data_IF_206963639732
#
_entry.id   IF_206963639732
#
_cell.length_a   1.000
_cell.length_b   1.000
_cell.length_c   1.000
_cell.angle_alpha   90.00
_cell.angle_beta   90.00
_cell.angle_gamma   90.00
#
_symmetry.space_group_name_H-M   'P 1'
#
loop_
_entity.id
_entity.type
_entity.pdbx_description
1 polymer ?
#
# COMPACT_ATOMS: atom_id res chain seq x y z
N UNK A 1 25.47 7.96 -12.82
CA UNK A 1 24.51 8.00 -12.30
C UNK A 1 24.12 8.48 -10.75
N UNK A 2 23.69 8.73 -10.15
CA UNK A 2 23.25 8.99 -9.12
C UNK A 2 22.14 8.03 -8.79
N UNK A 3 22.49 7.33 -7.42
CA UNK A 3 20.93 6.26 -6.95
C UNK A 3 19.47 6.41 -7.58
N UNK A 4 19.62 7.96 -7.30
CA UNK A 4 18.16 8.58 -7.01
C UNK A 4 17.93 8.68 -9.07
N UNK A 5 18.48 9.13 -9.62
CA UNK A 5 18.20 9.29 -11.02
C UNK A 5 17.76 7.68 -11.87
N UNK A 6 18.92 6.88 -10.65
CA UNK A 6 18.82 5.19 -11.84
C UNK A 6 17.58 4.97 -11.43
N UNK A 7 16.94 5.12 -9.76
CA UNK A 7 15.52 4.26 -9.11
C UNK A 7 14.36 5.66 -10.42
N UNK A 8 14.17 6.43 -10.54
CA UNK A 8 13.50 7.24 -11.41
C UNK A 8 13.62 6.95 -12.97
N UNK A 9 14.12 6.90 -13.27
CA UNK A 9 14.40 6.29 -14.42
C UNK A 9 14.25 4.83 -14.54
N UNK A 10 14.50 3.69 -13.81
CA UNK A 10 13.84 2.35 -13.88
C UNK A 10 12.49 2.16 -13.42
N UNK A 11 11.45 3.24 -12.58
CA UNK A 11 10.10 3.67 -12.75
C UNK A 11 9.46 3.64 -13.97
N UNK A 12 10.37 4.51 -14.36
CA UNK A 12 10.15 5.47 -15.80
C UNK A 12 10.00 3.79 -17.28
N UNK A 13 11.16 3.45 -17.06
CA UNK A 13 11.40 2.26 -18.15
C UNK A 13 10.60 1.35 -17.81
N UNK A 14 10.04 0.99 -16.15
CA UNK A 14 9.15 0.13 -16.64
C UNK A 14 7.38 0.37 -16.13
N UNK A 15 7.18 1.87 -16.55
CA UNK A 15 6.07 2.41 -17.47
C UNK A 15 5.81 1.96 -18.23
N UNK A 16 6.59 2.71 -19.36
CA UNK A 16 6.70 2.93 -20.85
C UNK A 16 6.86 1.28 -21.17
N UNK A 17 7.02 0.57 -20.32
CA UNK A 17 6.50 -1.30 -20.95
C UNK A 17 5.65 -1.62 -20.53
N UNK A 18 4.06 -0.70 -19.71
CA UNK A 18 2.96 -1.07 -19.31
C UNK A 18 1.98 -0.18 -20.67
N UNK A 19 2.43 1.08 -21.28
CA UNK A 19 2.49 1.68 -21.85
C UNK A 19 2.27 1.66 -23.53
N UNK A 20 2.88 0.48 -24.10
CA UNK A 20 3.35 0.00 -25.90
C UNK A 20 4.41 1.27 -25.58
N UNK A 21 4.66 2.27 -25.12
CA UNK A 21 5.44 3.10 -25.86
C UNK A 21 7.42 2.64 -25.81
N UNK A 22 7.88 2.22 -27.02
CA UNK A 22 9.17 2.18 -27.03
C UNK A 22 9.82 3.52 -26.76
N UNK A 23 10.33 4.07 -25.93
CA UNK A 23 11.49 5.21 -25.68
C UNK A 23 12.75 4.45 -26.41
N UNK A 24 13.36 4.83 -27.61
CA UNK A 24 14.32 4.56 -27.91
C UNK A 24 15.59 5.52 -27.67
N UNK A 25 15.91 5.29 -25.98
CA UNK A 25 17.09 6.16 -25.82
C UNK A 25 17.71 5.53 -25.42
N UNK A 26 19.48 4.79 -26.20
CA UNK A 26 20.05 3.95 -25.85
C UNK A 26 21.29 4.53 -25.09
N UNK A 27 21.24 5.25 -24.10
CA UNK A 27 22.56 5.32 -23.40
C UNK A 27 23.24 3.80 -22.84
N UNK A 28 24.38 3.56 -22.74
CA UNK A 28 24.97 2.44 -22.35
C UNK A 28 24.54 2.41 -21.29
N UNK A 29 23.96 1.65 -20.36
CA UNK A 29 23.24 0.71 -19.48
C UNK A 29 24.20 -0.07 -18.85
N UNK A 30 24.18 -0.28 -17.73
CA UNK A 30 24.92 -1.47 -16.71
C UNK A 30 24.48 -2.68 -17.21
N UNK A 31 25.05 -3.77 -17.36
CA UNK A 31 24.80 -5.13 -17.50
C UNK A 31 23.38 -5.95 -16.68
N UNK A 32 24.26 -5.03 -15.69
CA UNK A 32 23.30 -5.62 -14.54
C UNK A 32 21.71 -4.56 -14.16
N UNK A 33 21.48 -3.13 -14.80
CA UNK A 33 20.41 -2.15 -15.17
C UNK A 33 19.57 -3.23 -16.03
N UNK A 34 20.10 -3.63 -17.16
CA UNK A 34 19.43 -4.20 -18.23
C UNK A 34 18.70 -5.91 -17.96
N UNK A 35 19.33 -6.50 -16.86
CA UNK A 35 18.78 -7.78 -15.60
C UNK A 35 17.42 -7.67 -15.35
N UNK A 36 17.92 -6.50 -14.44
CA UNK A 36 16.72 -5.84 -13.42
C UNK A 36 15.83 -5.51 -14.16
N UNK A 37 15.76 -4.80 -15.44
CA UNK A 37 14.32 -4.10 -15.91
C UNK A 37 13.58 -5.60 -16.90
N UNK A 38 14.38 -6.57 -17.43
CA UNK A 38 14.03 -7.49 -17.91
C UNK A 38 13.41 -8.63 -16.67
N UNK A 39 13.70 -8.30 -15.67
CA UNK A 39 13.02 -9.15 -14.55
C UNK A 39 12.00 -8.72 -14.16
N UNK A 40 12.24 -7.16 -14.04
CA UNK A 40 10.68 -6.86 -13.82
C UNK A 40 9.52 -6.77 -14.84
N UNK A 41 9.69 -6.45 -15.99
CA UNK A 41 8.77 -6.88 -17.17
C UNK A 41 8.77 -8.32 -17.33
N UNK A 42 9.57 -9.13 -16.88
CA UNK A 42 8.68 -10.51 -16.89
C UNK A 42 7.97 -10.76 -15.24
N UNK A 43 7.80 -10.41 -14.63
CA UNK A 43 7.27 -10.96 -13.52
C UNK A 43 5.88 -10.14 -13.52
N UNK A 44 5.56 -8.51 -13.83
CA UNK A 44 4.30 -7.90 -13.80
C UNK A 44 3.41 -8.42 -14.19
N UNK A 45 2.84 -9.25 -15.08
CA UNK A 45 1.88 -9.54 -15.42
C UNK A 45 1.65 -11.21 -15.21
N UNK A 46 2.58 -11.50 -14.08
CA UNK A 46 2.42 -13.06 -13.77
C UNK A 46 1.10 -13.24 -12.54
N UNK A 47 0.32 -14.31 -12.96
CA UNK A 47 -0.46 -14.99 -12.06
C UNK A 47 0.33 -15.48 -11.11
N UNK A 48 0.11 -15.33 -9.29
CA UNK A 48 1.11 -15.98 -8.68
C UNK A 48 -0.26 -16.27 -7.53
N UNK A 49 -0.96 -16.83 -7.92
CA UNK A 49 -2.19 -17.56 -7.17
C UNK A 49 -2.21 -18.81 -6.73
N UNK A 50 -2.42 -19.55 -5.69
CA UNK A 50 -2.46 -21.21 -5.65
C UNK A 50 -2.62 -22.13 -6.66
N UNK A 51 -3.34 -21.71 -7.63
CA UNK A 51 -3.48 -22.41 -8.86
C UNK A 51 -2.43 -22.39 -9.87
N UNK A 52 -1.51 -21.32 -9.95
CA UNK A 52 -0.75 -21.33 -10.89
C UNK A 52 1.02 -21.95 -10.51
N UNK A 53 1.20 -22.47 -11.45
CA UNK A 53 2.62 -22.87 -11.69
C UNK A 53 3.79 -21.71 -10.85
N UNK A 54 3.69 -21.65 -9.89
CA UNK A 54 4.63 -20.79 -9.48
C UNK A 54 6.18 -21.18 -9.60
N UNK A 55 6.46 -21.87 -9.61
CA UNK A 55 7.89 -22.79 -9.71
C UNK A 55 8.21 -22.91 -11.31
N UNK A 56 7.49 -22.67 -11.55
CA UNK A 56 7.61 -23.09 -13.29
C UNK A 56 7.80 -21.29 -14.01
N UNK A 57 6.92 -20.45 -13.36
CA UNK A 57 6.97 -19.03 -13.62
C UNK A 57 8.44 -18.33 -13.20
N UNK A 58 8.68 -18.76 -11.78
CA UNK A 58 9.75 -18.55 -11.30
C UNK A 58 11.24 -19.00 -11.83
N UNK A 59 10.88 -20.47 -11.90
CA UNK A 59 12.34 -21.22 -13.41
C UNK A 59 12.27 -20.49 -14.52
N UNK A 60 11.16 -20.35 -15.25
CA UNK A 60 10.93 -19.48 -16.68
C UNK A 60 11.51 -18.06 -16.40
N UNK A 61 11.45 -17.41 -15.27
CA UNK A 61 11.86 -16.30 -15.24
C UNK A 61 13.35 -15.96 -14.89
N UNK A 62 13.64 -17.17 -14.17
CA UNK A 62 15.27 -17.08 -14.33
C UNK A 62 16.11 -18.17 -15.28
N UNK A 63 15.63 -18.47 -15.80
CA UNK A 63 16.21 -19.16 -16.94
C UNK A 63 16.26 -18.09 -18.16
N UNK A 64 15.15 -17.31 -18.58
CA UNK A 64 15.31 -16.29 -19.28
C UNK A 64 16.70 -15.12 -18.94
N UNK A 65 16.93 -14.85 -17.82
CA UNK A 65 17.79 -13.83 -17.18
C UNK A 65 19.14 -14.90 -17.61
N UNK A 66 19.69 -16.25 -17.54
CA UNK A 66 20.89 -16.69 -18.06
C UNK A 66 21.24 -17.13 -19.13
N UNK A 67 19.86 -16.98 -19.97
CA UNK A 67 20.63 -17.00 -21.97
C UNK A 67 20.48 -15.24 -21.83
N UNK A 68 20.74 -14.50 -21.36
CA UNK A 68 21.38 -13.11 -21.36
C UNK A 68 22.88 -12.87 -20.89
N UNK A 69 23.45 -14.29 -20.89
CA UNK A 69 24.76 -14.30 -20.34
C UNK A 69 25.97 -14.91 -21.54
N UNK A 70 26.00 -14.10 -22.62
CA UNK A 70 27.23 -13.83 -23.75
C UNK A 70 28.42 -14.07 -23.28
N UNK A 71 28.97 -14.77 -23.12
CA UNK A 71 30.65 -15.57 -22.81
C UNK A 71 31.16 -14.00 -22.88
N UNK A 72 31.53 -13.19 -21.75
CA UNK A 72 32.59 -12.79 -21.27
C UNK A 72 33.46 -12.98 -20.23
N UNK A 73 35.28 -13.14 -20.44
CA UNK A 73 35.57 -13.50 -19.51
C UNK A 73 36.10 -12.42 -17.93
N UNK A 74 35.53 -13.34 -16.53
CA UNK A 74 35.28 -12.84 -15.56
C UNK A 74 37.07 -12.55 -15.38
N UNK A 75 37.54 -11.20 -14.93
CA UNK A 75 38.29 -11.02 -14.39
C UNK A 75 38.07 -10.67 -12.27
N UNK A 76 38.77 -11.22 -11.90
CA UNK A 76 38.87 -11.35 -10.78
C UNK A 76 39.25 -9.94 -10.49
N UNK A 77 38.05 -9.32 -9.37
CA UNK A 77 38.91 -8.26 -8.76
C UNK A 77 37.90 -8.43 -6.79
N UNK A 78 38.64 -7.95 -6.12
CA UNK A 78 38.42 -8.44 -4.86
C UNK A 78 38.65 -7.53 -3.69
N UNK A 79 37.26 -6.85 -3.11
CA UNK A 79 38.02 -6.13 -2.23
C UNK A 79 36.71 -4.97 -2.18
N UNK A 80 35.95 -4.73 -0.90
CA UNK A 80 34.70 -4.32 -0.36
C UNK A 80 34.93 -2.66 -0.83
N UNK A 81 33.70 -1.59 -0.74
CA UNK A 81 33.66 -0.37 -0.35
C UNK A 81 32.00 -0.32 -0.25
N UNK A 82 31.36 0.17 0.50
CA UNK A 82 30.13 0.61 1.37
C UNK A 82 29.89 1.58 0.08
N UNK A 83 28.97 1.24 -0.82
CA UNK A 83 28.01 1.99 -1.23
C UNK A 83 26.52 1.61 -0.93
N UNK A 84 25.75 2.55 0.16
CA UNK A 84 24.00 2.58 0.18
C UNK A 84 23.85 2.64 -0.73
N UNK A 85 22.56 1.62 -1.28
CA UNK A 85 22.32 1.84 -2.16
C UNK A 85 20.40 1.67 -1.80
N UNK A 86 19.54 2.40 -1.72
CA UNK A 86 18.22 3.03 -2.11
C UNK A 86 17.79 1.76 -2.37
N UNK A 87 16.91 1.34 -1.87
CA UNK A 87 15.81 0.70 -2.95
C UNK A 87 14.46 0.58 -2.38
N UNK A 88 13.92 1.41 -3.30
CA UNK A 88 12.11 1.70 -3.38
C UNK A 88 12.03 1.35 -5.27
N UNK A 89 10.92 0.78 -5.48
CA UNK A 89 9.94 -0.16 -5.43
C UNK A 89 9.77 -1.53 -6.22
N UNK A 90 8.99 -2.41 -5.64
CA UNK A 90 8.71 -3.26 -6.22
C UNK A 90 7.11 -3.81 -5.94
N UNK A 91 6.28 -3.70 -6.54
CA UNK A 91 5.06 -4.31 -6.25
C UNK A 91 4.56 -5.46 -5.92
N UNK A 92 5.57 -6.19 -4.74
CA UNK A 92 5.19 -7.01 -3.81
C UNK A 92 5.50 -6.73 -2.50
N UNK A 93 5.12 -6.81 -1.51
CA UNK A 93 5.48 -6.80 -0.12
C UNK A 93 5.10 -5.68 0.56
N UNK A 94 3.46 -5.17 0.85
CA UNK A 94 2.93 -4.16 1.77
C UNK A 94 3.78 -4.44 3.20
N UNK A 95 4.31 -4.96 3.78
CA UNK A 95 5.24 -5.30 5.05
C UNK A 95 6.31 -4.83 5.12
N UNK A 96 7.39 -5.36 4.35
CA UNK A 96 8.87 -4.94 4.63
C UNK A 96 9.66 -4.04 3.09
N UNK A 97 9.84 -2.79 3.68
CA UNK A 97 10.98 -2.00 3.03
C UNK A 97 12.01 -2.90 2.22
N UNK A 98 12.56 -2.75 1.21
CA UNK A 98 13.47 -3.60 0.15
C UNK A 98 15.21 -2.97 0.42
N UNK A 99 15.09 -2.83 1.77
CA UNK A 99 16.33 -2.86 2.40
C UNK A 99 17.15 -3.86 2.60
N UNK A 100 16.43 -5.59 2.59
CA UNK A 100 17.22 -6.92 2.63
C UNK A 100 16.81 -8.13 2.27
N UNK A 101 15.99 -8.01 0.62
CA UNK A 101 15.29 -8.87 -0.06
C UNK A 101 16.97 -10.31 -0.28
N UNK A 102 17.01 -11.16 0.75
CA UNK A 102 17.48 -12.39 0.57
C UNK A 102 17.03 -13.24 -0.62
N UNK A 103 17.55 -13.52 -2.03
CA UNK A 103 16.44 -14.35 -2.78
C UNK A 103 15.72 -15.43 -2.28
N UNK A 104 16.26 -16.13 -1.34
CA UNK A 104 15.29 -17.19 -0.72
C UNK A 104 13.80 -16.14 0.34
N UNK A 105 14.04 -15.01 0.95
CA UNK A 105 12.63 -14.51 1.48
C UNK A 105 11.28 -14.11 0.17
N UNK A 106 11.81 -13.93 -0.83
CA UNK A 106 11.45 -13.61 -1.90
C UNK A 106 10.25 -14.86 -2.37
N UNK A 107 11.14 -15.92 -2.01
CA UNK A 107 11.01 -17.25 -2.37
C UNK A 107 9.19 -17.78 -1.90
N UNK A 108 9.82 -17.27 -0.17
CA UNK A 108 9.03 -17.59 0.98
C UNK A 108 7.85 -16.79 0.88
N UNK A 109 7.74 -15.38 0.26
CA UNK A 109 6.65 -14.69 0.42
C UNK A 109 5.77 -15.33 -0.73
N UNK A 110 6.21 -15.53 -1.88
CA UNK A 110 4.91 -15.94 -3.22
C UNK A 110 4.51 -17.10 -2.81
N UNK A 111 5.14 -18.24 -2.30
CA UNK A 111 5.03 -19.45 -1.55
C UNK A 111 3.66 -19.60 -1.05
N UNK A 112 3.75 -17.92 -0.11
CA UNK A 112 2.47 -17.57 1.29
C UNK A 112 0.98 -17.14 0.13
N UNK A 113 1.51 -16.67 -1.33
CA UNK A 113 -0.13 -16.05 -1.76
C UNK A 113 -1.07 -17.16 -1.52
N UNK A 114 -1.66 -16.65 -1.34
CA UNK A 114 -3.06 -17.88 -1.34
C UNK A 114 -3.66 -17.48 -2.74
N UNK A 115 -4.29 -16.30 -2.43
CA UNK A 115 -5.17 -15.29 -3.59
C UNK A 115 -4.76 -14.15 -4.35
N UNK A 116 -5.13 -13.91 -5.39
CA UNK A 116 -5.04 -12.20 -5.99
C UNK A 116 -6.03 -11.47 -6.77
N UNK A 117 -6.27 -11.05 -6.14
CA UNK A 117 -7.81 -9.89 -6.82
C UNK A 117 -7.27 -8.38 -7.68
N UNK A 118 -6.89 -8.59 -8.86
CA UNK A 118 -6.73 -7.38 -9.53
C UNK A 118 -7.82 -6.51 -10.00
N UNK A 119 -8.45 -5.18 -9.74
CA UNK A 119 -9.38 -4.63 -10.25
C UNK A 119 -8.77 -3.18 -10.79
N UNK A 120 -8.14 -2.72 -12.50
CA UNK A 120 -7.99 -1.96 -12.69
C UNK A 120 -6.76 -1.60 -12.18
N UNK A 121 -7.09 -0.29 -11.09
CA UNK A 121 -5.57 0.50 -10.37
C UNK A 121 -5.89 -0.03 -9.07
N UNK A 122 -6.70 -1.19 -8.42
CA UNK A 122 -6.38 -1.94 -6.75
C UNK A 122 -6.01 -3.29 -7.48
N UNK A 123 -5.24 -4.13 -6.31
CA UNK A 123 -4.69 -5.08 -6.52
C UNK A 123 -4.79 -5.71 -4.42
N UNK A 124 -5.63 -6.49 -4.43
CA UNK A 124 -5.68 -7.50 -3.24
C UNK A 124 -4.76 -8.95 -3.10
N UNK A 125 -4.09 -8.94 -2.42
CA UNK A 125 -3.19 -10.02 -2.44
C UNK A 125 -3.73 -10.52 -1.22
N UNK A 126 -4.11 -12.32 -0.80
CA UNK A 126 -4.30 -12.76 0.35
C UNK A 126 -3.34 -14.01 0.42
N UNK A 127 -2.59 -13.67 1.52
CA UNK A 127 -1.43 -14.64 2.17
C UNK A 127 -1.45 -15.58 3.01
N UNK A 128 -1.14 -16.82 2.90
CA UNK A 128 -1.32 -17.43 4.26
C UNK A 128 -1.16 -16.68 5.38
N UNK A 129 -1.62 -17.18 6.58
CA UNK A 129 -1.71 -16.43 8.27
C UNK A 129 -0.47 -17.18 8.47
N UNK A 130 0.81 -16.04 8.43
CA UNK A 130 1.98 -16.54 8.62
C UNK A 130 2.11 -17.03 10.01
N UNK A 131 2.00 -18.26 10.74
CA UNK A 131 1.38 -18.73 12.10
C UNK A 131 2.07 -17.89 13.08
N UNK A 132 2.67 -16.94 12.96
CA UNK A 132 2.83 -16.12 14.12
C UNK A 132 1.33 -16.12 14.97
N UNK A 133 1.93 -16.96 15.64
CA UNK A 133 0.98 -16.64 17.05
C UNK A 133 1.26 -16.14 18.00
N UNK A 134 2.68 -14.84 17.44
CA UNK A 134 3.77 -14.31 18.21
C UNK A 134 2.75 -13.49 18.45
N UNK A 135 1.77 -13.18 20.16
CA UNK A 135 1.28 -12.17 20.38
C UNK A 135 2.43 -11.21 20.69
N UNK A 136 3.03 -11.33 21.00
CA UNK A 136 4.36 -10.32 21.54
C UNK A 136 5.63 -10.24 19.99
N UNK A 137 6.10 -9.31 19.18
CA UNK A 137 7.24 -9.01 18.88
C UNK A 137 8.07 -7.67 18.67
N UNK A 138 9.33 -7.86 18.72
CA UNK A 138 10.22 -7.23 19.07
C UNK A 138 9.90 -5.73 17.92
N UNK A 139 9.64 -4.28 19.01
CA UNK A 139 9.82 -2.91 18.23
C UNK A 139 11.16 -3.45 16.70
N UNK A 140 11.03 -3.01 16.01
CA UNK A 140 11.94 -2.32 14.65
C UNK A 140 13.74 -1.55 15.22
N UNK A 141 14.83 -1.93 14.95
CA UNK A 141 15.59 -1.61 15.83
C UNK A 141 15.42 0.65 15.21
N UNK A 142 14.83 0.62 13.65
CA UNK A 142 14.54 2.25 13.49
C UNK A 142 13.94 3.01 14.55
N UNK A 143 12.74 2.16 15.35
CA UNK A 143 12.14 2.45 16.48
C UNK A 143 12.25 2.84 17.62
N UNK A 144 13.61 1.43 17.90
CA UNK A 144 13.47 1.80 19.43
C UNK A 144 14.31 2.87 19.90
N UNK A 145 14.07 3.33 21.20
CA UNK A 145 14.12 4.61 22.04
C UNK A 145 12.90 5.34 21.25
N UNK A 146 11.93 5.38 20.40
CA UNK A 146 11.17 6.60 20.25
C UNK A 146 9.91 6.52 20.31
N UNK A 147 9.50 5.20 20.86
CA UNK A 147 8.21 4.58 21.32
C UNK A 147 7.83 4.50 23.02
N UNK A 148 6.81 5.44 23.46
CA UNK A 148 6.62 5.45 24.91
C UNK A 148 4.81 4.78 25.02
N UNK A 149 4.67 4.17 25.97
CA UNK A 149 3.00 3.96 26.22
C UNK A 149 2.59 5.16 27.62
N UNK A 150 1.60 5.13 27.82
CA UNK A 150 0.65 6.04 28.40
C UNK A 150 1.47 6.24 29.96
N UNK A 151 2.40 5.21 30.08
CA UNK A 151 3.20 5.53 31.97
C UNK A 151 4.29 6.14 31.47
N UNK A 152 4.78 6.39 30.07
CA UNK A 152 6.04 6.75 29.74
C UNK A 152 7.23 6.08 29.76
N UNK A 153 6.95 4.75 29.83
CA UNK A 153 7.99 3.37 29.82
C UNK A 153 7.69 3.18 28.13
N UNK A 154 9.55 3.22 28.16
CA UNK A 154 9.55 2.40 26.36
C UNK A 154 9.11 0.96 26.12
N UNK A 155 8.23 1.29 24.70
CA UNK A 155 8.09 0.22 24.24
C UNK A 155 9.04 -0.75 23.61
N UNK A 156 9.67 -2.01 23.98
CA UNK A 156 10.55 -2.72 23.10
C UNK A 156 9.55 -3.78 22.68
N UNK A 157 8.57 -4.13 22.70
CA UNK A 157 7.80 -4.88 22.36
C UNK A 157 6.28 -4.56 21.98
N UNK A 158 5.97 -4.56 20.69
CA UNK A 158 4.53 -4.89 20.08
C UNK A 158 4.05 -5.98 20.27
N UNK A 159 2.42 -5.90 21.45
CA UNK A 159 1.58 -7.05 21.66
C UNK A 159 0.71 -6.78 20.74
N UNK A 160 0.33 -8.09 20.07
CA UNK A 160 -1.07 -7.64 19.40
C UNK A 160 -2.27 -7.60 20.02
N UNK A 161 -2.05 -7.90 21.95
CA UNK A 161 -3.10 -7.22 22.37
C UNK A 161 -3.50 -6.07 23.49
N UNK A 162 -2.16 -4.96 22.81
CA UNK A 162 -2.27 -3.60 23.30
C UNK A 162 -2.97 -2.86 22.55
N UNK A 163 -3.94 -2.30 23.14
CA UNK A 163 -4.67 -1.04 22.49
C UNK A 163 -4.90 0.37 23.00
N UNK A 164 -3.74 0.31 23.82
CA UNK A 164 -4.05 1.69 23.99
C UNK A 164 -2.95 3.06 22.90
N UNK A 165 -2.33 3.71 23.35
CA UNK A 165 -1.90 4.83 22.39
C UNK A 165 -0.20 4.72 22.50
N UNK A 166 0.60 5.11 21.40
CA UNK A 166 1.91 5.60 21.56
C UNK A 166 1.80 6.47 21.54
N UNK A 167 3.43 7.07 22.24
CA UNK A 167 3.66 8.61 22.46
C UNK A 167 5.46 8.24 22.33
N UNK A 168 5.80 9.54 21.68
CA UNK A 168 7.37 10.29 21.61
C UNK A 168 7.61 10.55 23.20
N UNK A 169 9.03 10.49 23.20
CA UNK A 169 9.87 10.55 24.33
C UNK A 169 9.26 11.79 24.88
N UNK A 170 8.82 12.64 24.09
CA UNK A 170 8.71 14.47 24.76
C UNK A 170 7.39 14.41 25.26
N UNK A 171 6.01 12.74 25.10
CA UNK A 171 4.92 13.25 25.34
C UNK A 171 4.04 12.90 24.21
N UNK A 172 4.16 13.27 23.19
CA UNK A 172 3.59 14.02 21.59
C UNK A 172 2.69 12.23 21.45
N UNK A 173 1.64 12.40 21.38
CA UNK A 173 0.66 11.30 20.88
C UNK A 173 1.08 10.93 19.19
N UNK A 174 1.83 9.28 19.13
CA UNK A 174 1.98 9.15 17.76
C UNK A 174 0.29 8.15 17.25
N UNK A 175 0.51 8.78 15.75
CA UNK A 175 -0.69 8.41 15.29
C UNK A 175 -0.79 7.87 13.98
N UNK A 176 0.85 7.87 13.75
CA UNK A 176 1.68 6.38 12.99
C UNK A 176 2.92 6.57 12.79
N UNK A 177 3.42 5.40 12.14
CA UNK A 177 4.94 4.82 12.13
C UNK A 177 5.47 4.32 10.98
N UNK A 178 6.24 4.64 10.49
CA UNK A 178 7.06 3.53 9.45
C UNK A 178 8.10 3.04 9.82
N UNK A 179 7.45 1.57 10.02
CA UNK A 179 8.54 0.39 10.68
C UNK A 179 9.83 0.23 9.90
N UNK A 180 9.77 0.77 8.28
CA UNK A 180 10.94 0.70 7.88
C UNK A 180 11.93 1.97 7.72
N UNK A 181 11.58 3.39 7.81
CA UNK A 181 12.33 4.51 7.57
C UNK A 181 12.38 4.86 8.96
N UNK A 182 11.68 4.30 10.13
CA UNK A 182 11.75 5.01 11.63
C UNK A 182 10.64 6.50 11.90
N UNK A 183 10.12 6.58 10.90
CA UNK A 183 9.35 7.89 10.86
C UNK A 183 8.14 7.92 11.31
N UNK A 184 8.16 8.94 12.47
CA UNK A 184 7.05 8.94 13.16
C UNK A 184 5.80 10.46 13.03
N UNK A 185 5.16 10.18 12.85
CA UNK A 185 3.55 11.09 12.38
C UNK A 185 3.09 11.39 14.25
N UNK A 186 3.12 12.49 14.40
CA UNK A 186 2.14 12.63 15.55
C UNK A 186 1.13 13.12 15.65
N UNK A 187 0.14 13.67 16.03
CA UNK A 187 -1.29 14.47 16.18
C UNK A 187 -1.05 15.83 15.79
N UNK A 188 -0.12 16.31 16.66
CA UNK A 188 0.21 17.90 16.10
C UNK A 188 0.87 17.73 14.64
N UNK A 189 1.81 17.10 14.10
CA UNK A 189 2.04 17.02 12.94
C UNK A 189 0.74 16.59 11.65
N UNK A 190 0.17 15.41 12.01
CA UNK A 190 -0.96 15.27 11.61
C UNK A 190 -2.03 16.66 10.79
N UNK A 191 -2.41 16.80 11.97
CA UNK A 191 -3.56 18.36 12.40
C UNK A 191 -2.67 19.66 11.52
N UNK A 192 -1.74 19.95 11.70
CA UNK A 192 -0.76 20.30 10.10
C UNK A 192 -1.12 20.51 9.44
N UNK A 193 -0.76 18.84 8.66
CA UNK A 193 -1.02 18.71 7.05
C UNK A 193 -2.05 18.50 6.85
N UNK A 194 -3.57 17.99 7.39
CA UNK A 194 -4.42 18.02 7.37
C UNK A 194 -5.42 19.32 7.70
N UNK A 195 -6.54 19.33 6.33
CA UNK A 195 -7.72 20.10 6.36
C UNK A 195 -8.30 19.64 6.64
N UNK A 196 -9.91 20.20 7.41
CA UNK A 196 -10.84 19.33 8.28
C UNK A 196 -12.08 19.78 7.30
N UNK A 197 -12.57 19.14 6.67
CA UNK A 197 -14.23 19.93 6.23
C UNK A 197 -15.34 19.10 6.91
N UNK A 198 -16.11 20.02 7.06
CA UNK A 198 -17.16 19.29 7.09
C UNK A 198 -18.30 19.60 7.16
N UNK A 199 -18.33 20.47 5.94
CA UNK A 199 -19.18 21.03 5.44
C UNK A 199 -19.67 20.18 3.61
N UNK A 200 -20.34 19.10 3.43
CA UNK A 200 -20.76 18.35 2.49
C UNK A 200 -20.29 19.48 1.26
N UNK A 201 -21.26 20.57 1.25
CA UNK A 201 -21.46 21.16 -0.08
C UNK A 201 -20.05 21.69 -0.92
N UNK A 202 -19.25 21.64 0.02
CA UNK A 202 -17.55 21.78 0.03
C UNK A 202 -16.69 21.01 -0.54
N UNK A 203 -17.03 19.72 -0.55
CA UNK A 203 -16.12 18.36 -0.75
C UNK A 203 -15.62 18.86 -2.17
N UNK A 204 -16.66 19.24 -3.23
CA UNK A 204 -16.04 18.79 -4.52
C UNK A 204 -15.11 20.28 -4.79
N UNK A 205 -15.14 21.31 -3.82
CA UNK A 205 -14.30 22.22 -4.08
C UNK A 205 -12.73 21.85 -4.09
N UNK A 206 -12.58 20.59 -3.27
CA UNK A 206 -11.14 20.75 -3.13
C UNK A 206 -10.19 19.35 -3.89
N UNK A 207 -11.53 18.50 -4.60
CA UNK A 207 -11.20 17.55 -5.74
C UNK A 207 -10.95 17.51 -6.72
N UNK A 208 -10.30 16.70 -7.63
CA UNK A 208 -10.24 16.72 -9.29
C UNK A 208 -11.04 15.80 -9.75
N UNK A 209 -12.02 15.59 -8.86
CA UNK A 209 -13.39 14.25 -9.33
C UNK A 209 -14.32 14.59 -8.49
N UNK A 210 -15.92 13.99 -8.65
CA UNK A 210 -16.56 13.89 -8.14
C UNK A 210 -17.13 13.43 -6.75
N UNK A 211 -17.38 13.71 -6.11
CA UNK A 211 -17.19 13.07 -4.22
C UNK A 211 -18.67 12.72 -4.25
N UNK A 212 -18.85 11.13 -4.79
CA UNK A 212 -19.95 10.54 -4.45
C UNK A 212 -19.96 10.20 -2.75
N UNK A 213 -21.21 10.24 -2.16
CA UNK A 213 -21.28 9.97 -0.61
C UNK A 213 -22.75 8.43 -0.71
N UNK A 214 -22.49 8.11 0.63
CA UNK A 214 -23.33 6.89 0.19
C UNK A 214 -24.70 7.40 0.72
N UNK A 215 -26.16 7.41 -0.04
CA UNK A 215 -27.40 7.54 0.49
C UNK A 215 -27.84 7.06 1.31
N UNK A 216 -27.50 5.53 2.17
CA UNK A 216 -27.67 5.22 3.37
C UNK A 216 -26.44 4.85 3.92
N UNK A 217 -26.80 5.27 5.32
CA UNK A 217 -26.01 4.37 6.57
C UNK A 217 -27.01 3.88 7.76
N UNK A 218 -26.32 3.13 8.37
CA UNK A 218 -27.02 2.40 9.52
C UNK A 218 -27.30 3.41 10.45
N UNK A 219 -28.42 3.22 11.17
CA UNK A 219 -29.03 3.99 12.75
C UNK A 219 -27.27 4.23 13.26
N UNK A 220 -28.14 5.49 14.20
CA UNK A 220 -26.88 6.30 14.52
C UNK A 220 -25.83 6.86 13.55
N UNK A 221 -25.47 6.33 12.67
CA UNK A 221 -24.14 7.14 11.55
C UNK A 221 -24.85 8.09 10.78
N UNK A 222 -23.51 8.95 10.51
CA UNK A 222 -24.13 10.04 9.81
C UNK A 222 -22.55 10.51 9.46
N UNK A 223 -22.71 11.47 8.65
CA UNK A 223 -21.40 11.97 8.14
C UNK A 223 -20.81 13.15 9.30
N UNK A 224 -19.70 12.73 9.81
CA UNK A 224 -18.78 13.72 10.55
C UNK A 224 -17.75 14.58 10.13
N UNK A 225 -16.93 13.86 9.13
CA UNK A 225 -16.34 15.35 8.08
C UNK A 225 -15.43 14.29 7.03
N UNK A 226 -14.68 15.74 5.99
CA UNK A 226 -13.54 14.65 5.36
C UNK A 226 -12.27 15.51 5.60
N UNK A 227 -11.43 15.09 5.28
CA UNK A 227 -10.03 15.53 5.41
C UNK A 227 -9.38 15.08 4.11
N UNK A 228 -8.77 15.94 3.93
CA UNK A 228 -7.74 16.12 2.64
C UNK A 228 -6.14 16.53 3.42
N UNK A 229 -5.17 16.17 2.42
CA UNK A 229 -3.57 16.39 2.66
C UNK A 229 -3.12 17.48 2.28
N UNK A 230 -2.80 18.54 2.81
CA UNK A 230 -2.09 19.58 2.39
C UNK A 230 -0.99 19.14 1.28
N UNK A 231 -0.31 20.06 0.02
CA UNK A 231 0.95 19.60 -0.15
C UNK A 231 1.74 20.49 0.14
N UNK A 232 3.16 20.81 -0.08
CA UNK A 232 3.79 21.21 1.00
C UNK A 232 4.22 22.53 0.66
N UNK A 233 2.75 23.67 0.18
CA UNK A 233 2.97 24.66 0.39
C UNK A 233 1.85 25.22 1.56
N UNK A 234 1.59 23.87 1.96
CA UNK A 234 0.08 23.95 2.82
C UNK A 234 -1.25 23.92 2.07
N UNK A 235 -1.25 23.56 0.89
CA UNK A 235 -2.73 24.35 -0.10
C UNK A 235 -3.12 22.99 -0.29
N UNK A 236 -4.44 22.93 -0.08
CA UNK A 236 -5.18 21.89 -1.02
C UNK A 236 -6.19 22.30 -2.05
N UNK A 237 -5.87 21.80 -3.01
CA UNK A 237 -6.52 22.17 -4.71
C UNK A 237 -6.40 21.27 -5.36
N UNK A 238 -7.29 20.39 -6.18
CA UNK A 238 -7.35 19.32 -7.26
C UNK A 238 -6.68 18.02 -6.87
N UNK A 239 -7.30 17.96 -5.32
CA UNK A 239 -6.72 16.66 -4.80
C UNK A 239 -7.42 15.55 -5.32
N UNK A 240 -6.72 14.43 -5.22
CA UNK A 240 -6.31 13.08 -5.89
C UNK A 240 -7.16 12.41 -4.21
N UNK A 241 -7.29 12.56 -3.42
CA UNK A 241 -7.64 11.51 -2.54
C UNK A 241 -8.61 12.65 -1.58
N UNK A 242 -9.82 12.02 -1.00
CA UNK A 242 -10.52 12.29 0.02
C UNK A 242 -10.51 11.01 1.01
N UNK A 243 -10.47 11.42 2.46
CA UNK A 243 -10.71 10.62 3.12
C UNK A 243 -12.35 11.00 3.78
N UNK A 244 -12.68 10.26 4.44
CA UNK A 244 -14.44 10.32 4.38
C UNK A 244 -15.01 9.57 6.06
N UNK A 245 -15.37 10.27 6.90
CA UNK A 245 -15.68 9.96 8.16
C UNK A 245 -16.83 9.79 8.58
N UNK A 246 -17.71 8.24 9.04
CA UNK A 246 -19.13 8.31 9.38
C UNK A 246 -19.30 7.73 10.33
N UNK A 247 -19.89 8.98 11.68
CA UNK A 247 -19.50 8.39 12.72
C UNK A 247 -20.85 8.15 13.41
N UNK A 248 -20.77 7.32 14.46
CA UNK A 248 -21.91 6.84 14.99
C UNK A 248 -22.00 8.09 16.19
N UNK A 249 -23.22 8.72 16.49
CA UNK A 249 -23.35 9.30 17.11
C UNK A 249 -23.33 9.17 18.70
N UNK A 250 -23.89 7.75 19.16
CA UNK A 250 -24.35 7.39 20.63
C UNK A 250 -22.63 6.81 20.87
N UNK A 251 -21.70 5.84 19.88
CA UNK A 251 -20.89 4.99 20.32
C UNK A 251 -19.56 5.74 20.16
N UNK A 252 -19.22 6.79 19.03
CA UNK A 252 -18.07 7.32 18.53
C UNK A 252 -17.62 6.70 17.44
N UNK A 253 -18.02 5.60 17.69
CA UNK A 253 -17.14 4.56 15.95
C UNK A 253 -17.42 4.99 14.64
N UNK A 254 -16.25 4.60 13.86
CA UNK A 254 -17.07 5.14 12.46
C UNK A 254 -17.14 4.28 11.61
N UNK A 255 -17.46 4.84 10.72
CA UNK A 255 -17.05 3.98 9.19
C UNK A 255 -16.46 5.00 8.20
N UNK A 256 -14.93 4.18 7.98
CA UNK A 256 -14.07 5.01 7.01
C UNK A 256 -14.49 5.10 5.79
N UNK A 257 -14.32 5.71 4.79
CA UNK A 257 -14.23 5.55 3.32
C UNK A 257 -13.20 6.71 2.65
N UNK A 258 -12.45 5.92 1.87
CA UNK A 258 -11.47 6.65 0.76
C UNK A 258 -11.68 6.64 -0.80
N UNK A 259 -11.63 8.11 -1.14
CA UNK A 259 -12.27 8.25 -2.67
C UNK A 259 -10.96 8.62 -3.52
N UNK A 260 -10.45 8.49 -4.52
CA UNK A 260 -9.41 8.34 -5.37
C UNK A 260 -9.63 8.54 -6.74
N UNK A 261 -8.81 9.54 -7.16
CA UNK A 261 -8.93 9.77 -8.46
C UNK A 261 -8.05 8.55 -9.70
N UNK A 262 -8.71 7.95 -9.97
CA UNK A 262 -8.23 6.44 -10.36
C UNK A 262 -7.25 6.97 -11.41
N UNK A 263 -5.66 6.76 -11.07
CA UNK A 263 -4.81 6.44 -12.36
C UNK A 263 -3.34 6.26 -11.30
N UNK A 264 -2.36 5.98 -11.97
CA UNK A 264 -1.18 5.21 -12.23
C UNK A 264 -0.92 6.00 -10.48
N UNK A 265 -1.47 7.39 -10.31
CA UNK A 265 -0.39 7.50 -8.71
C UNK A 265 -1.11 7.32 -7.80
N UNK A 266 -2.51 6.94 -8.15
CA UNK A 266 -3.50 6.89 -6.99
C UNK A 266 -3.79 5.13 -6.65
N UNK A 267 -2.96 4.36 -7.56
CA UNK A 267 -3.08 3.09 -7.58
C UNK A 267 -2.69 2.36 -6.18
N UNK A 268 -3.08 0.88 -5.74
CA UNK A 268 -2.94 0.58 -4.42
C UNK A 268 -2.92 -1.03 -4.14
N UNK A 269 -1.87 -0.70 -3.60
CA UNK A 269 -1.91 -2.92 -3.59
C UNK A 269 -2.10 -2.90 -2.25
N UNK A 270 -2.94 -4.09 -1.74
CA UNK A 270 -3.08 -4.19 -0.22
C UNK A 270 -2.78 -5.91 -0.19
N UNK A 271 -2.50 -6.15 0.78
CA UNK A 271 -2.27 -7.71 1.56
C UNK A 271 -2.96 -7.68 3.03
N UNK A 272 -3.60 -8.94 3.37
CA UNK A 272 -4.05 -9.53 4.32
C UNK A 272 -3.88 -11.19 4.43
N UNK A 273 -3.90 -11.32 5.41
CA UNK A 273 -4.37 -12.72 5.86
C UNK A 273 -5.52 -13.34 5.76
N UNK A 274 -6.56 -12.15 5.93
CA UNK A 274 -7.93 -12.27 5.99
C UNK A 274 -8.21 -13.33 4.73
N UNK A 275 -9.68 -13.63 4.51
CA UNK A 275 -10.33 -14.21 3.14
C UNK A 275 -10.55 -12.98 2.30
N UNK A 276 -10.14 -12.97 1.11
CA UNK A 276 -11.03 -11.99 -0.21
C UNK A 276 -11.39 -12.70 -0.90
N UNK A 277 -12.46 -12.27 -1.27
CA UNK A 277 -13.71 -12.14 -2.01
C UNK A 277 -13.81 -11.58 -3.28
N UNK A 278 -14.38 -12.10 -4.66
CA UNK A 278 -14.57 -10.93 -5.54
C UNK A 278 -15.77 -10.55 -5.63
N UNK A 279 -16.99 -9.86 -5.72
CA UNK A 279 -18.60 -9.37 -5.33
C UNK A 279 -18.41 -8.30 -6.47
N UNK A 280 -19.47 -8.36 -6.49
CA UNK A 280 -20.15 -6.94 -7.32
C UNK A 280 -21.12 -5.76 -6.86
N UNK A 281 -20.34 -4.50 -6.84
CA UNK A 281 -20.74 -3.24 -6.31
C UNK A 281 -21.47 -2.29 -7.25
N UNK A 282 -23.21 -2.50 -7.45
CA UNK A 282 -23.64 -1.40 -8.61
C UNK A 282 -23.11 -1.97 -10.17
N UNK A 283 -23.04 -3.30 -10.00
CA UNK A 283 -22.85 -3.89 -11.19
C UNK A 283 -21.20 -4.10 -11.62
N UNK A 284 -20.26 -3.20 -11.13
CA UNK A 284 -18.88 -3.08 -10.99
C UNK A 284 -18.65 -4.06 -9.88
N UNK A 285 -17.13 -4.68 -10.54
CA UNK A 285 -16.70 -5.64 -9.85
C UNK A 285 -15.78 -4.90 -8.82
N UNK A 286 -15.92 -5.85 -7.93
CA UNK A 286 -15.51 -5.22 -6.14
C UNK A 286 -14.46 -6.26 -5.54
N UNK A 287 -14.00 -6.15 -4.58
CA UNK A 287 -13.26 -6.91 -3.26
C UNK A 287 -13.57 -6.63 -2.24
N UNK A 288 -14.24 -7.79 -1.34
CA UNK A 288 -14.31 -7.72 0.18
C UNK A 288 -13.19 -8.33 0.28
N UNK A 289 -12.80 -8.11 1.73
CA UNK A 289 -11.83 -8.23 2.39
C UNK A 289 -11.78 -8.22 3.78
N UNK A 290 -11.73 -9.57 4.58
CA UNK A 290 -12.29 -10.21 5.67
C UNK A 290 -13.61 -9.65 6.18
N UNK A 291 -14.57 -9.33 5.23
CA UNK A 291 -15.47 -8.91 5.40
C UNK A 291 -15.80 -7.79 6.42
N UNK A 292 -15.25 -7.38 6.19
CA UNK A 292 -14.49 -5.47 7.34
C UNK A 292 -14.46 -4.47 6.24
N UNK A 293 -13.72 -4.81 5.22
CA UNK A 293 -13.98 -3.52 4.06
C UNK A 293 -14.16 -3.83 2.44
N UNK A 294 -14.19 -3.46 1.65
CA UNK A 294 -15.05 -3.32 -0.20
C UNK A 294 -14.05 -2.68 -0.30
N UNK A 295 -13.67 -2.59 -1.63
CA UNK A 295 -12.34 -2.17 -2.37
C UNK A 295 -13.33 -2.29 -4.14
N UNK A 296 -12.94 -1.00 -4.34
CA UNK A 296 -13.56 -1.34 -5.92
C UNK A 296 -13.02 0.11 -7.15
N UNK A 297 -13.47 -0.01 -8.23
CA UNK A 297 -13.11 1.14 -8.95
C UNK A 297 -14.45 1.27 -10.18
N UNK A 298 -14.98 2.45 -10.19
CA UNK A 298 -15.66 2.92 -11.09
C UNK A 298 -16.02 4.16 -11.34
N UNK A 299 -15.84 4.87 -12.71
CA UNK A 299 -16.61 6.19 -13.00
C UNK A 299 -15.05 6.84 -12.56
N UNK A 300 -13.71 6.33 -13.05
CA UNK A 300 -12.39 7.08 -12.22
C UNK A 300 -12.24 7.29 -11.53
N UNK A 301 -12.97 6.45 -10.78
CA UNK A 301 -12.90 6.68 -8.95
C UNK A 301 -12.37 5.27 -8.08
N UNK A 302 -11.48 4.84 -7.74
CA UNK A 302 -11.16 3.75 -6.71
C UNK A 302 -11.92 4.44 -5.33
N UNK A 303 -12.25 3.52 -4.94
CA UNK A 303 -13.25 3.39 -3.57
C UNK A 303 -12.53 2.52 -2.66
N UNK A 304 -12.32 3.08 -1.32
CA UNK A 304 -11.86 1.56 -0.27
C UNK A 304 -13.43 2.53 0.91
N UNK A 305 -14.13 1.16 1.17
CA UNK A 305 -14.77 0.96 2.24
C UNK A 305 -14.40 0.68 3.41
N UNK A 306 -14.43 0.99 4.76
CA UNK A 306 -13.99 0.24 6.05
C UNK A 306 -14.90 0.03 6.81
N UNK A 307 -16.01 -0.64 7.20
CA UNK A 307 -16.74 -0.93 8.58
C UNK A 307 -15.86 -1.04 9.78
N UNK A 308 -14.52 -1.53 9.64
CA UNK A 308 -13.76 -1.77 10.85
C UNK A 308 -13.84 -2.66 11.87
N UNK A 309 -14.58 -3.65 11.28
CA UNK A 309 -15.18 -4.93 12.56
C UNK A 309 -16.87 -4.34 12.84
N UNK A 310 -16.99 -3.13 12.99
CA UNK A 310 -18.31 -2.92 13.83
C UNK A 310 -19.20 -2.64 12.66
N UNK A 311 -19.22 -2.79 11.57
CA UNK A 311 -20.23 -3.16 10.64
C UNK A 311 -20.20 -4.35 9.37
N UNK A 312 -21.43 -5.48 9.61
CA UNK A 312 -21.60 -6.22 9.42
C UNK A 312 -21.63 -6.17 7.18
N UNK A 313 -20.60 -7.65 7.08
CA UNK A 313 -20.66 -7.52 5.48
C UNK A 313 -21.66 -7.35 4.70
N UNK A 314 -23.55 -7.71 5.30
CA UNK A 314 -24.50 -7.45 4.28
C UNK A 314 -24.43 -5.94 4.72
N UNK A 315 -24.26 -4.98 5.54
CA UNK A 315 -24.46 -3.75 5.56
C UNK A 315 -23.48 -2.82 5.27
N UNK A 316 -22.30 -3.13 5.48
CA UNK A 316 -20.96 -2.44 4.25
C UNK A 316 -21.24 -2.77 2.64
N UNK A 317 -21.84 -4.12 2.05
CA UNK A 317 -22.63 -3.95 0.82
C UNK A 317 -23.78 -2.80 0.50
N UNK A 318 -24.62 -3.08 1.07
CA UNK A 318 -25.75 -2.23 1.60
C UNK A 318 -25.22 -0.89 1.38
N UNK A 319 -24.37 -0.64 2.44
CA UNK A 319 -23.76 0.85 2.00
C UNK A 319 -23.07 1.41 0.88
N UNK A 320 -22.35 0.47 0.04
CA UNK A 320 -21.69 1.01 -0.98
C UNK A 320 -22.39 0.74 -2.37
N UNK A 321 -23.39 0.22 -1.70
CA UNK A 321 -24.35 -0.08 -3.06
C UNK A 321 -24.99 1.03 -3.14
N UNK A 322 -25.37 1.92 -1.81
CA UNK A 322 -26.02 3.05 -1.90
C UNK A 322 -25.28 4.54 -2.62
N UNK A 323 -24.15 4.06 -2.84
CA UNK A 323 -23.70 5.38 -3.71
C UNK A 323 -23.23 4.85 -4.80
N UNK A 324 -24.13 6.46 -5.79
CA UNK A 324 -24.26 6.26 -6.93
C UNK A 324 -24.40 7.63 -7.56
#
# INVERSE_FOLDING_TARGET
MNPKDMEEKFSIDLEACMTEIEDNNDKLMSQEYSQLLELGKNLMDKDFSRDSDKEKVLKNTLQSMNQCKGEIPMKKANKFRKVFAAAAALGVVCIMSISLIQPSFAHNIVEKVINTISLGHIKAIQVEPAGYQQENFPVPEVLKGKLFDEEGKEVEVFSSQYTGKFYTADGEEIVDMCFTTGEITTVGMRDERVLVIKDLSKLNQYTCFEVLLPSYLPEDYQFDRAEFYKDEDGAVNNSKYISLYFTNNKTGKYIYMQQRFADEETAYEMATDGKIEKIKINGADAIISDNRSIDWEANNTLYMLSGRGEISKAELIKIAESIK
#
